data_IF_626202785893
#
_entry.id   IF_626202785893
#
_cell.length_a   1.000
_cell.length_b   1.000
_cell.length_c   1.000
_cell.angle_alpha   90.00
_cell.angle_beta   90.00
_cell.angle_gamma   90.00
#
_symmetry.space_group_name_H-M   'P 1'
#
loop_
_entity.id
_entity.type
_entity.pdbx_description
1 polymer ?
#
# COMPACT_ATOMS: atom_id res chain seq x y z
N UNK A 1 31.71 10.19 45.91
CA UNK A 1 31.56 9.39 44.72
C UNK A 1 32.99 10.25 43.56
N UNK A 2 32.93 9.47 43.15
CA UNK A 2 34.42 9.69 42.38
C UNK A 2 34.64 10.45 41.77
N UNK A 3 35.88 11.41 41.03
CA UNK A 3 35.99 12.16 39.84
C UNK A 3 35.46 11.82 38.40
N UNK A 4 35.66 10.36 38.46
CA UNK A 4 35.20 9.18 37.28
C UNK A 4 33.85 9.44 37.43
N UNK A 5 32.99 9.53 37.83
CA UNK A 5 31.78 9.98 37.88
C UNK A 5 31.27 11.36 37.46
N UNK A 6 31.60 12.19 38.00
CA UNK A 6 31.64 13.94 37.43
C UNK A 6 31.95 14.31 36.11
N UNK A 7 32.91 13.15 35.60
CA UNK A 7 33.67 13.52 34.06
C UNK A 7 32.41 12.82 33.20
N UNK A 8 32.22 11.28 33.61
CA UNK A 8 30.95 10.46 32.68
C UNK A 8 29.76 11.16 32.87
N UNK A 9 29.32 12.07 34.02
CA UNK A 9 28.15 12.53 33.36
C UNK A 9 28.26 14.44 32.82
N UNK A 10 29.23 14.62 33.05
CA UNK A 10 29.82 15.96 32.18
C UNK A 10 29.81 15.02 30.36
N UNK A 11 30.24 14.05 30.03
CA UNK A 11 30.39 13.78 28.80
C UNK A 11 29.41 13.38 28.06
N UNK A 12 28.25 12.16 29.09
CA UNK A 12 26.93 12.29 28.83
C UNK A 12 25.95 13.60 28.46
N UNK A 13 26.10 14.26 29.23
CA UNK A 13 25.29 16.01 28.63
C UNK A 13 26.01 16.19 27.87
N UNK A 14 27.19 16.28 27.55
CA UNK A 14 27.90 16.93 25.75
C UNK A 14 27.55 16.05 25.05
N UNK A 15 27.39 14.90 24.76
CA UNK A 15 27.04 14.13 24.30
C UNK A 15 25.29 14.08 23.97
N UNK A 16 24.48 14.42 25.12
CA UNK A 16 22.96 14.90 24.91
C UNK A 16 22.49 16.38 23.86
N UNK A 17 23.55 17.22 24.21
CA UNK A 17 22.94 18.79 24.16
C UNK A 17 23.78 18.55 22.62
N UNK A 18 24.96 17.71 22.17
CA UNK A 18 24.90 17.84 20.55
C UNK A 18 24.06 17.24 19.71
N UNK A 19 23.67 15.93 20.26
CA UNK A 19 22.64 15.16 19.65
C UNK A 19 21.26 15.53 19.35
N UNK A 20 20.61 16.80 20.47
CA UNK A 20 19.83 17.05 20.61
C UNK A 20 19.53 18.24 19.71
N UNK A 21 20.76 19.74 20.01
CA UNK A 21 20.86 20.37 18.81
C UNK A 21 20.83 20.00 17.58
N UNK A 22 21.57 18.55 16.84
CA UNK A 22 21.45 18.33 15.70
C UNK A 22 19.78 17.53 15.56
N UNK A 23 19.19 17.22 16.26
CA UNK A 23 18.01 16.62 15.79
C UNK A 23 16.88 18.01 15.41
N UNK A 24 17.31 18.84 16.41
CA UNK A 24 16.25 20.08 16.13
C UNK A 24 16.91 21.04 15.00
N UNK A 25 18.12 21.18 14.81
CA UNK A 25 18.50 21.79 13.44
C UNK A 25 18.56 21.04 12.49
N UNK A 26 18.59 20.13 12.27
CA UNK A 26 18.08 19.44 10.67
C UNK A 26 16.37 19.14 10.75
N UNK A 27 15.89 18.97 11.87
CA UNK A 27 14.17 18.86 11.98
C UNK A 27 13.49 20.16 11.35
N UNK A 28 14.31 21.63 11.81
CA UNK A 28 14.10 22.93 11.45
C UNK A 28 14.17 23.30 10.19
N UNK A 29 15.90 22.56 9.45
CA UNK A 29 15.96 22.81 8.03
C UNK A 29 14.42 21.77 7.06
N UNK A 30 14.61 20.89 7.68
CA UNK A 30 13.18 19.93 6.96
C UNK A 30 11.90 20.56 6.69
N UNK A 31 11.60 21.72 8.13
CA UNK A 31 10.26 22.26 7.36
C UNK A 31 10.32 23.32 6.90
N UNK A 32 11.70 23.87 6.97
CA UNK A 32 11.68 25.34 6.53
C UNK A 32 11.78 25.01 5.03
N UNK A 33 12.66 24.37 4.71
CA UNK A 33 12.64 23.62 3.23
C UNK A 33 11.05 23.12 2.85
N UNK A 34 10.60 22.58 3.34
CA UNK A 34 8.98 22.32 2.73
C UNK A 34 8.43 23.22 2.48
N UNK A 35 8.47 24.10 3.61
CA UNK A 35 7.14 25.42 3.60
C UNK A 35 7.81 26.63 2.18
N UNK A 36 9.39 26.35 1.93
CA UNK A 36 9.52 27.44 0.92
C UNK A 36 9.06 26.65 -0.49
N UNK A 37 9.75 25.21 -0.63
CA UNK A 37 9.31 24.31 -1.85
C UNK A 37 7.67 24.83 -2.19
N UNK A 38 7.02 24.45 -1.21
CA UNK A 38 5.28 24.49 -1.15
C UNK A 38 4.93 25.81 -1.80
N UNK A 39 5.33 26.67 -1.16
CA UNK A 39 5.09 27.97 -1.22
C UNK A 39 3.76 28.37 -0.51
N UNK A 40 2.87 28.92 -1.28
CA UNK A 40 1.40 29.01 -0.56
C UNK A 40 -0.08 28.30 -0.75
N UNK A 41 0.93 26.75 -1.11
CA UNK A 41 0.38 25.78 -1.44
C UNK A 41 -0.16 24.49 -0.31
N UNK A 42 -0.92 23.84 -0.19
CA UNK A 42 -0.84 22.93 1.12
C UNK A 42 0.19 21.69 0.74
N UNK A 43 0.62 21.32 2.01
CA UNK A 43 2.00 20.02 1.99
C UNK A 43 1.16 19.47 2.70
N UNK A 44 1.95 18.35 2.79
CA UNK A 44 2.47 17.16 4.25
C UNK A 44 3.56 16.71 3.67
N UNK A 45 4.44 16.33 4.95
CA UNK A 45 5.81 15.08 4.39
C UNK A 45 5.15 13.68 5.07
N UNK A 46 5.65 12.38 4.44
CA UNK A 46 5.10 11.74 4.68
C UNK A 46 7.09 10.99 4.72
N UNK A 47 7.21 9.80 5.43
CA UNK A 47 8.73 9.42 5.87
C UNK A 47 8.66 7.66 5.75
N UNK A 48 9.99 7.16 5.39
CA UNK A 48 9.92 6.03 5.15
C UNK A 48 9.47 5.07 6.26
N UNK A 49 8.88 3.70 6.07
CA UNK A 49 8.69 3.01 6.98
C UNK A 49 8.84 1.82 6.32
N UNK A 50 9.04 0.84 7.43
CA UNK A 50 9.57 -0.44 7.66
C UNK A 50 8.81 -1.38 7.05
N UNK A 51 7.53 -0.76 7.77
CA UNK A 51 5.95 -1.64 7.36
C UNK A 51 5.39 -1.49 6.17
N UNK A 52 4.88 0.01 6.02
CA UNK A 52 4.17 0.42 4.96
C UNK A 52 4.91 1.09 3.66
N UNK A 53 6.34 1.12 3.68
CA UNK A 53 6.94 1.84 2.75
C UNK A 53 7.32 3.58 2.99
N UNK A 54 5.91 3.81 3.11
CA UNK A 54 5.99 5.41 3.67
C UNK A 54 4.73 5.59 4.65
N UNK A 55 4.78 6.28 5.92
CA UNK A 55 3.75 6.57 6.54
C UNK A 55 3.68 8.64 6.62
N UNK A 56 2.99 8.65 7.03
CA UNK A 56 2.79 10.58 7.23
C UNK A 56 3.81 10.89 8.52
N UNK A 57 4.21 11.79 8.75
CA UNK A 57 5.55 11.84 9.98
C UNK A 57 4.27 12.85 10.93
N UNK A 58 4.19 12.58 12.02
CA UNK A 58 3.41 12.19 12.99
C UNK A 58 3.94 13.21 14.44
N UNK A 59 5.18 13.14 14.11
CA UNK A 59 5.73 14.90 15.07
C UNK A 59 6.84 15.41 14.08
N UNK A 60 7.70 16.05 14.57
CA UNK A 60 8.60 17.05 14.26
C UNK A 60 10.10 15.91 14.42
N UNK A 61 9.95 15.12 15.49
CA UNK A 61 11.14 14.13 15.41
C UNK A 61 11.16 13.20 14.20
N UNK A 62 9.98 13.07 13.77
CA UNK A 62 9.93 12.40 12.81
C UNK A 62 10.81 12.88 11.84
N UNK A 63 10.89 14.34 11.46
CA UNK A 63 11.25 14.82 10.63
C UNK A 63 12.71 15.12 10.68
N UNK A 64 13.80 14.63 11.73
CA UNK A 64 14.90 14.62 12.12
C UNK A 64 15.72 13.26 11.24
N UNK A 65 17.06 13.72 11.16
CA UNK A 65 18.07 12.86 10.21
C UNK A 65 18.32 11.64 11.21
N UNK A 66 18.10 11.21 11.75
CA UNK A 66 18.15 10.10 13.17
C UNK A 66 16.56 9.01 12.57
N UNK A 67 15.63 9.75 12.38
CA UNK A 67 14.49 8.62 12.47
C UNK A 67 13.72 8.57 10.45
N UNK A 68 14.12 9.40 9.56
CA UNK A 68 13.46 10.25 8.03
C UNK A 68 14.98 8.85 7.48
N UNK A 69 15.23 7.78 7.99
CA UNK A 69 16.16 6.31 7.20
C UNK A 69 15.21 5.75 6.18
N UNK A 70 15.66 5.59 5.27
CA UNK A 70 15.15 4.45 4.10
C UNK A 70 16.19 3.23 4.44
N UNK A 71 14.49 2.52 4.64
CA UNK A 71 15.36 1.02 5.05
C UNK A 71 15.22 -0.11 4.18
N UNK A 72 14.91 0.49 2.76
CA UNK A 72 14.95 -0.27 1.31
C UNK A 72 16.07 -0.01 0.47
N UNK A 73 17.11 -0.63 0.87
CA UNK A 73 17.87 -0.33 -0.27
C UNK A 73 18.34 -1.53 -0.90
N UNK A 74 17.41 -1.73 -2.19
CA UNK A 74 17.46 -3.42 -2.52
C UNK A 74 17.30 -2.92 -3.98
N UNK A 75 18.34 -3.54 -4.96
CA UNK A 75 18.75 -2.69 -6.25
C UNK A 75 17.63 -2.21 -7.24
N UNK A 76 16.29 -2.79 -6.80
CA UNK A 76 14.94 -2.28 -7.72
C UNK A 76 14.43 -1.52 -6.69
N UNK A 77 14.46 -0.67 -5.84
CA UNK A 77 13.77 -0.12 -5.20
C UNK A 77 14.48 1.05 -4.30
N UNK A 78 14.68 2.34 -4.49
CA UNK A 78 14.92 3.56 -3.94
C UNK A 78 13.77 4.11 -3.13
N UNK A 79 14.02 3.84 -1.47
CA UNK A 79 13.03 3.99 -1.06
C UNK A 79 14.20 5.53 -0.43
N UNK A 80 13.03 6.60 -1.18
CA UNK A 80 13.17 8.23 -0.38
C UNK A 80 13.22 8.12 0.90
N UNK A 81 14.12 9.01 1.96
CA UNK A 81 14.00 9.30 3.41
C UNK A 81 12.64 9.95 3.87
N UNK A 82 12.22 10.87 3.07
CA UNK A 82 11.00 12.04 2.87
C UNK A 82 10.54 11.92 1.85
N UNK A 83 9.37 12.29 1.30
CA UNK A 83 8.63 13.08 0.29
C UNK A 83 7.43 14.08 0.89
N UNK A 84 7.98 15.37 0.10
CA UNK A 84 7.04 15.93 0.35
C UNK A 84 5.62 15.84 -0.85
N UNK A 85 4.62 16.71 -0.53
CA UNK A 85 3.57 16.21 -1.42
C UNK A 85 2.95 17.35 -1.16
N UNK A 86 2.93 18.15 -2.18
CA UNK A 86 2.18 19.65 -2.21
C UNK A 86 1.16 19.77 -3.00
N UNK A 87 0.23 20.86 -2.97
CA UNK A 87 -0.93 20.62 -3.76
C UNK A 87 -2.07 19.34 -3.52
N UNK A 88 -3.02 19.69 -4.78
CA UNK A 88 -4.11 18.53 -4.45
C UNK A 88 -4.22 17.31 -4.76
N UNK A 89 -4.89 16.28 -3.95
CA UNK A 89 -4.25 14.77 -3.78
C UNK A 89 -4.51 14.40 -4.56
N UNK A 90 -5.50 14.66 -5.76
CA UNK A 90 -5.67 14.61 -7.11
C UNK A 90 -4.32 14.33 -8.21
N UNK A 91 -3.76 15.73 -8.32
CA UNK A 91 -2.82 16.25 -8.74
C UNK A 91 -1.64 16.55 -8.21
N UNK A 92 -1.11 16.27 -7.02
CA UNK A 92 0.32 16.35 -6.40
C UNK A 92 1.46 16.70 -7.14
N UNK A 93 2.10 17.70 -6.57
CA UNK A 93 3.95 18.18 -6.95
C UNK A 93 4.18 17.19 -6.00
N UNK A 94 5.63 16.16 -6.24
CA UNK A 94 6.13 15.71 -5.30
C UNK A 94 7.46 16.09 -5.39
N UNK A 95 8.16 16.15 -4.42
CA UNK A 95 9.43 16.19 -3.91
C UNK A 95 10.31 15.52 -3.14
N UNK A 96 11.74 15.06 -3.12
CA UNK A 96 12.42 14.14 -2.00
C UNK A 96 13.23 14.70 -1.64
N UNK A 97 13.73 14.75 -0.60
CA UNK A 97 14.13 15.07 0.87
C UNK A 97 15.78 14.62 -0.25
N UNK A 98 16.84 15.39 -0.06
CA UNK A 98 18.32 15.50 -0.31
C UNK A 98 19.00 16.16 0.68
N UNK A 99 19.58 15.02 1.11
CA UNK A 99 20.58 15.06 2.56
C UNK A 99 21.77 16.18 2.15
N UNK A 100 22.41 15.85 0.38
CA UNK A 100 23.31 16.59 0.17
C UNK A 100 22.64 18.31 0.08
N UNK A 101 21.76 18.21 -0.61
CA UNK A 101 21.55 19.20 -0.89
C UNK A 101 20.98 20.25 -0.19
N UNK A 102 20.25 19.53 1.50
CA UNK A 102 19.89 19.94 2.71
C UNK A 102 18.11 20.75 2.20
N UNK A 103 17.13 20.49 1.23
CA UNK A 103 16.21 20.42 0.54
C UNK A 103 15.34 19.60 -0.09
N UNK A 104 13.86 19.92 -0.66
CA UNK A 104 13.30 19.07 -1.38
C UNK A 104 13.67 19.65 -2.71
N UNK A 105 13.68 17.94 -3.26
CA UNK A 105 13.97 18.55 -5.24
C UNK A 105 13.01 17.92 -5.96
N UNK A 106 12.87 18.58 -6.43
CA UNK A 106 11.77 18.10 -7.61
C UNK A 106 11.67 17.23 -8.30
N UNK A 107 11.09 16.44 -7.92
CA UNK A 107 11.73 14.15 -9.10
C UNK A 107 10.86 15.15 -10.55
N UNK A 108 12.13 14.90 -11.24
CA UNK A 108 11.81 14.91 -12.86
C UNK A 108 11.70 13.92 -13.60
N UNK A 109 11.95 12.68 -12.58
CA UNK A 109 12.04 11.21 -13.18
C UNK A 109 10.78 10.36 -12.85
N UNK A 110 9.40 10.53 -13.54
CA UNK A 110 8.81 9.74 -13.93
C UNK A 110 7.98 8.96 -12.67
N UNK A 111 7.67 9.02 -11.79
CA UNK A 111 7.45 9.03 -10.58
C UNK A 111 5.49 8.41 -11.10
N UNK A 112 5.41 8.42 -12.41
CA UNK A 112 4.42 7.40 -12.93
C UNK A 112 3.88 5.68 -12.48
N UNK A 113 4.81 5.71 -11.56
CA UNK A 113 5.19 3.88 -10.67
C UNK A 113 4.25 4.36 -9.84
N UNK A 114 3.49 5.43 -8.93
CA UNK A 114 2.45 5.32 -8.11
C UNK A 114 3.35 4.91 -7.08
N UNK A 115 4.06 6.34 -6.38
CA UNK A 115 4.19 6.95 -5.04
C UNK A 115 2.99 6.21 -4.06
N UNK A 116 2.69 6.08 -3.05
CA UNK A 116 1.85 5.80 -2.03
C UNK A 116 2.08 7.03 -1.48
N UNK A 117 0.75 8.19 -1.53
CA UNK A 117 0.84 9.66 -0.77
C UNK A 117 -0.01 8.51 0.26
N UNK A 118 0.30 9.16 1.54
CA UNK A 118 0.08 8.37 2.54
C UNK A 118 -0.54 9.20 3.55
N UNK A 119 -0.26 10.77 2.95
CA UNK A 119 -0.76 12.14 3.98
C UNK A 119 -1.38 12.74 3.05
N UNK A 120 -1.79 13.77 4.14
CA UNK A 120 -3.17 14.66 3.58
C UNK A 120 -2.55 16.31 3.30
N UNK A 121 -2.35 16.82 2.43
CA UNK A 121 -1.90 17.61 2.31
C UNK A 121 -2.55 19.22 3.12
N UNK A 122 -1.75 19.84 3.90
CA UNK A 122 -2.66 21.21 4.96
C UNK A 122 -1.72 22.66 4.64
N UNK A 123 -2.43 23.42 5.27
CA UNK A 123 -1.92 24.47 5.28
C UNK A 123 -0.73 24.91 6.45
N UNK A 124 -0.82 24.20 6.77
CA UNK A 124 -0.69 24.66 8.27
C UNK A 124 0.41 22.89 8.88
N UNK A 125 0.24 22.22 8.35
CA UNK A 125 1.47 20.42 8.25
C UNK A 125 2.55 21.10 9.39
N UNK A 126 3.41 21.44 9.27
CA UNK A 126 4.25 21.43 10.75
C UNK A 126 3.50 22.17 11.62
N UNK A 127 3.32 22.94 12.00
CA UNK A 127 2.34 23.98 13.35
C UNK A 127 2.12 22.63 13.81
N UNK A 128 1.16 21.82 13.08
CA UNK A 128 0.20 21.30 13.61
C UNK A 128 0.86 19.62 14.59
N UNK A 129 2.19 19.74 14.21
CA UNK A 129 3.25 18.46 14.84
C UNK A 129 3.46 18.56 16.12
N UNK A 130 3.07 18.08 16.93
CA UNK A 130 3.91 17.60 18.28
C UNK A 130 5.76 17.48 17.87
N UNK A 131 6.04 17.63 19.10
CA UNK A 131 7.44 17.32 19.20
C UNK A 131 8.09 15.74 18.98
N UNK A 132 7.54 15.20 20.13
CA UNK A 132 8.11 13.68 20.14
C UNK A 132 6.80 12.42 19.67
N UNK A 133 5.45 12.70 20.34
CA UNK A 133 4.73 11.43 19.54
C UNK A 133 3.51 12.64 19.31
N UNK A 134 2.86 12.22 18.31
CA UNK A 134 1.36 12.51 17.66
C UNK A 134 0.82 11.51 17.93
N UNK A 135 -0.44 11.09 17.89
CA UNK A 135 -1.41 10.57 17.60
C UNK A 135 -1.39 10.54 15.80
N UNK A 136 -0.96 9.62 15.54
CA UNK A 136 -1.14 9.24 14.07
C UNK A 136 -2.80 9.24 13.48
N UNK A 137 -2.73 10.40 12.38
CA UNK A 137 -4.16 10.52 12.24
C UNK A 137 -4.87 9.09 12.09
N UNK A 138 -5.94 8.83 12.16
CA UNK A 138 -6.99 7.85 12.23
C UNK A 138 -7.11 7.27 10.72
N UNK A 139 -6.79 8.35 9.43
CA UNK A 139 -6.82 7.22 8.32
C UNK A 139 -5.41 7.86 7.44
N UNK A 140 -4.70 7.07 6.59
CA UNK A 140 -3.76 7.21 5.48
C UNK A 140 -4.10 7.04 4.46
N UNK A 141 -4.22 8.46 4.15
CA UNK A 141 -4.56 8.31 2.47
C UNK A 141 -4.01 7.53 1.52
N UNK A 142 -4.49 7.67 0.22
CA UNK A 142 -3.38 6.41 -0.64
C UNK A 142 -4.19 6.88 -1.93
N UNK A 143 -3.08 7.39 -2.72
CA UNK A 143 -2.88 7.43 -4.23
C UNK A 143 -2.55 6.52 -5.12
N UNK A 144 -3.67 5.76 -5.21
CA UNK A 144 -3.41 4.89 -6.52
C UNK A 144 -2.98 4.81 -7.83
N UNK A 145 -3.66 6.28 -8.52
CA UNK A 145 -3.61 6.45 -9.91
C UNK A 145 -3.70 7.84 -9.85
N UNK A 146 -3.18 8.53 -11.16
CA UNK A 146 -3.06 9.66 -11.53
C UNK A 146 -4.43 10.41 -11.03
N UNK A 147 -5.73 9.72 -10.89
CA UNK A 147 -6.94 10.62 -11.17
C UNK A 147 -8.17 9.97 -9.73
N UNK A 148 -7.10 9.13 -8.90
CA UNK A 148 -8.12 8.30 -8.15
C UNK A 148 -7.11 8.43 -6.65
N UNK A 149 -8.05 8.53 -5.46
CA UNK A 149 -7.49 8.19 -4.54
C UNK A 149 -8.65 7.93 -3.64
N UNK A 150 -8.26 7.30 -1.84
CA UNK A 150 -8.75 6.52 -1.09
C UNK A 150 -8.24 6.97 0.07
N UNK A 151 -9.14 6.83 1.17
CA UNK A 151 -9.04 6.92 2.57
C UNK A 151 -9.31 5.67 3.71
N UNK A 152 -8.30 5.14 3.35
CA UNK A 152 -8.03 4.05 4.56
C UNK A 152 -7.69 4.28 5.78
N UNK A 153 -8.41 3.52 6.88
CA UNK A 153 -8.46 3.65 8.40
C UNK A 153 -6.89 3.48 8.76
N UNK A 154 -5.95 3.60 9.69
CA UNK A 154 -4.25 3.48 10.00
C UNK A 154 -4.66 1.86 10.30
N UNK A 155 -5.86 1.37 10.73
CA UNK A 155 -5.81 -0.26 11.50
C UNK A 155 -5.39 -0.93 9.95
N UNK A 156 -5.74 -0.50 8.59
CA UNK A 156 -5.56 -1.34 8.03
C UNK A 156 -3.72 -1.32 7.65
N UNK A 157 -3.34 -2.55 7.36
CA UNK A 157 -1.74 -2.65 7.28
C UNK A 157 -1.74 -2.78 5.53
N UNK A 158 -0.99 -1.74 5.16
CA UNK A 158 -0.61 -1.24 3.72
C UNK A 158 0.98 -1.44 3.78
N UNK A 159 0.76 -1.92 2.19
CA UNK A 159 2.18 -1.85 1.41
C UNK A 159 2.22 -1.53 0.13
N UNK A 160 2.98 -1.42 -0.53
CA UNK A 160 3.02 -1.15 -2.17
C UNK A 160 3.62 -2.49 -2.33
N UNK A 161 3.61 -3.03 -3.67
CA UNK A 161 4.55 -4.08 -4.59
C UNK A 161 4.91 -3.43 -5.58
N UNK A 162 5.53 -3.92 -6.61
CA UNK A 162 5.68 -4.01 -7.83
C UNK A 162 6.56 -2.37 -8.24
N UNK A 163 6.73 -1.80 -9.64
CA UNK A 163 7.27 -0.52 -9.62
C UNK A 163 6.57 -0.05 -11.05
N UNK A 164 6.85 1.27 -11.03
CA UNK A 164 5.99 1.68 -12.52
C UNK A 164 4.55 1.66 -12.23
N UNK A 165 3.94 1.90 -13.91
CA UNK A 165 2.51 1.56 -13.73
C UNK A 165 1.79 -0.16 -13.34
N UNK A 166 2.89 -0.90 -13.00
CA UNK A 166 2.60 -2.19 -12.55
C UNK A 166 2.40 -1.99 -10.55
N UNK A 167 2.26 -1.19 -10.23
CA UNK A 167 2.53 -1.11 -8.66
C UNK A 167 1.28 -1.12 -8.24
N UNK A 168 0.77 -2.01 -7.02
CA UNK A 168 0.11 -2.78 -6.80
C UNK A 168 -0.33 -2.01 -4.95
N UNK A 169 -1.45 -2.11 -4.52
CA UNK A 169 -1.20 -1.83 -3.34
C UNK A 169 -2.26 -2.97 -3.03
N UNK A 170 -1.28 -3.34 -1.36
CA UNK A 170 -1.87 -4.63 -0.60
C UNK A 170 -2.39 -3.75 0.82
N UNK A 171 -3.67 -4.48 1.01
CA UNK A 171 -4.24 -4.05 2.26
C UNK A 171 -4.50 -5.47 2.98
N UNK A 172 -4.06 -5.53 4.23
CA UNK A 172 -4.23 -6.70 5.47
C UNK A 172 -5.52 -6.78 6.41
N UNK A 173 -6.23 -7.69 5.06
CA UNK A 173 -7.74 -7.63 5.04
C UNK A 173 -8.49 -8.86 5.18
N UNK A 174 -8.45 -9.77 5.42
CA UNK A 174 -8.81 -11.33 5.43
C UNK A 174 -10.62 -11.63 4.96
N UNK A 175 -11.22 -12.26 4.23
CA UNK A 175 -11.81 -12.72 3.56
C UNK A 175 -12.97 -13.08 4.66
N UNK A 176 -14.33 -12.85 4.81
CA UNK A 176 -14.77 -12.49 3.72
C UNK A 176 -15.16 -10.90 4.37
N UNK A 177 -14.71 -10.58 5.43
CA UNK A 177 -15.61 -9.24 6.23
C UNK A 177 -14.56 -8.10 6.11
N UNK A 178 -13.23 -8.47 5.90
CA UNK A 178 -12.68 -7.58 5.06
C UNK A 178 -11.93 -6.77 6.41
N UNK A 179 -11.86 -7.28 7.67
CA UNK A 179 -12.07 -6.32 9.08
C UNK A 179 -10.10 -5.76 8.83
N UNK A 180 -10.16 -4.79 9.34
CA UNK A 180 -8.53 -4.62 9.72
C UNK A 180 -7.69 -5.56 10.88
N UNK A 181 -6.55 -6.43 10.65
CA UNK A 181 -5.96 -7.20 11.58
C UNK A 181 -4.93 -6.65 12.44
N UNK A 182 -4.97 -7.08 14.07
CA UNK A 182 -4.26 -6.76 14.85
C UNK A 182 -2.89 -7.32 14.73
N UNK A 183 -2.98 -8.38 14.20
CA UNK A 183 -1.29 -9.28 13.66
C UNK A 183 -0.69 -8.72 12.61
N UNK A 184 0.90 -8.37 12.86
CA UNK A 184 1.58 -7.95 11.28
C UNK A 184 1.83 -8.61 10.59
N UNK A 185 2.34 -7.74 9.49
CA UNK A 185 2.52 -8.63 8.38
C UNK A 185 3.60 -9.50 8.59
N UNK A 186 4.97 -8.87 9.71
CA UNK A 186 5.74 -10.41 9.84
C UNK A 186 5.21 -11.67 10.53
N UNK A 187 4.41 -11.29 11.68
CA UNK A 187 4.00 -12.45 12.19
C UNK A 187 3.19 -13.39 11.32
N UNK A 188 2.36 -12.78 10.34
CA UNK A 188 1.30 -13.60 9.08
C UNK A 188 2.14 -13.94 8.20
N UNK A 189 3.26 -13.76 8.02
CA UNK A 189 4.48 -14.01 7.13
C UNK A 189 5.05 -15.10 7.79
N UNK A 190 5.44 -15.20 8.86
CA UNK A 190 6.25 -16.47 9.57
C UNK A 190 5.21 -17.46 9.55
N UNK A 191 3.74 -17.41 9.96
CA UNK A 191 3.02 -18.31 10.48
C UNK A 191 2.94 -18.89 8.79
N UNK A 192 3.11 -18.54 7.62
CA UNK A 192 2.29 -18.53 6.64
C UNK A 192 0.83 -18.76 6.22
N UNK A 193 0.49 -17.52 7.03
CA UNK A 193 -1.10 -16.61 6.75
C UNK A 193 -0.76 -16.06 5.77
N UNK A 194 -0.32 -14.97 5.66
CA UNK A 194 -0.16 -13.86 5.02
C UNK A 194 -0.81 -14.58 3.64
N UNK A 195 -0.57 -15.38 2.65
CA UNK A 195 -1.00 -15.69 1.72
C UNK A 195 -2.83 -15.61 1.11
N UNK A 196 -3.39 -15.81 2.46
CA UNK A 196 -4.69 -15.69 2.42
C UNK A 196 -5.73 -14.42 3.55
N UNK A 197 -4.75 -13.42 3.48
CA UNK A 197 -5.59 -12.56 4.40
C UNK A 197 -5.05 -11.07 3.43
N UNK A 198 -4.89 -10.89 2.52
CA UNK A 198 -4.72 -9.85 1.59
C UNK A 198 -5.38 -9.41 0.21
N UNK A 199 -6.34 -7.99 0.32
CA UNK A 199 -6.45 -7.50 -0.67
C UNK A 199 -5.56 -6.88 -1.90
N UNK A 200 -5.44 -7.44 -3.17
CA UNK A 200 -4.83 -6.42 -3.68
C UNK A 200 -5.70 -5.67 -4.60
N UNK A 201 -5.31 -4.27 -5.02
CA UNK A 201 -5.48 -3.20 -6.04
C UNK A 201 -4.48 -3.19 -6.94
N UNK A 202 -4.47 -2.96 -7.98
CA UNK A 202 -4.19 -2.77 -9.25
C UNK A 202 -5.08 -1.77 -10.60
N UNK A 203 -4.30 -1.45 -11.54
CA UNK A 203 -4.91 -0.55 -12.34
C UNK A 203 -4.54 -1.29 -13.34
N UNK A 204 -3.93 -2.71 -13.39
CA UNK A 204 -3.92 -3.49 -14.91
C UNK A 204 -5.45 -3.87 -15.51
N UNK A 205 -5.77 -3.61 -16.02
CA UNK A 205 -7.64 -4.67 -15.85
C UNK A 205 -7.14 -5.48 -17.51
N UNK A 206 -6.56 -5.13 -18.14
CA UNK A 206 -5.82 -5.90 -19.18
C UNK A 206 -5.48 -7.37 -18.88
N UNK A 207 -4.80 -7.57 -17.94
CA UNK A 207 -4.09 -8.47 -17.93
C UNK A 207 -5.17 -9.24 -17.22
N UNK A 208 -6.35 -9.20 -17.04
CA UNK A 208 -7.36 -9.91 -15.85
C UNK A 208 -8.66 -10.36 -17.36
N UNK A 209 -8.19 -9.22 -18.23
CA UNK A 209 -9.50 -9.56 -19.48
C UNK A 209 -8.34 -10.90 -20.17
N UNK A 210 -7.35 -10.87 -20.69
CA UNK A 210 -6.19 -11.61 -20.81
C UNK A 210 -6.05 -12.78 -20.36
N UNK A 211 -6.25 -13.10 -19.29
CA UNK A 211 -6.15 -14.33 -18.50
C UNK A 211 -7.98 -15.05 -18.28
N UNK A 212 -9.14 -14.24 -18.69
CA UNK A 212 -9.63 -14.91 -18.65
C UNK A 212 -9.89 -15.28 -20.55
N UNK A 213 -9.65 -14.60 -21.20
CA UNK A 213 -9.58 -14.93 -23.10
C UNK A 213 -8.97 -15.59 -23.44
N UNK A 214 -7.78 -16.33 -22.41
CA UNK A 214 -6.51 -17.50 -22.80
C UNK A 214 -7.34 -18.78 -22.78
N UNK A 215 -6.59 -19.04 -24.07
CA UNK A 215 -7.26 -20.53 -24.54
C UNK A 215 -6.77 -21.45 -23.71
N UNK A 216 -7.76 -22.66 -23.06
CA UNK A 216 -7.27 -23.56 -22.19
C UNK A 216 -5.96 -24.26 -22.29
N UNK A 217 -5.16 -24.29 -21.36
CA UNK A 217 -3.73 -24.77 -20.94
C UNK A 217 -4.00 -26.18 -21.54
N UNK A 218 -2.99 -26.50 -22.39
CA UNK A 218 -2.60 -28.12 -23.23
C UNK A 218 -2.57 -29.19 -22.39
N UNK A 219 -2.57 -28.96 -21.19
CA UNK A 219 -2.53 -29.93 -19.58
C UNK A 219 -3.60 -29.76 -19.00
N UNK A 220 -4.67 -28.84 -19.48
CA UNK A 220 -5.89 -28.71 -18.31
C UNK A 220 -7.41 -29.15 -19.39
N UNK A 221 -8.23 -29.91 -18.82
CA UNK A 221 -9.57 -30.27 -19.54
C UNK A 221 -10.26 -29.17 -19.06
N UNK A 222 -11.63 -28.83 -19.45
CA UNK A 222 -12.42 -27.78 -19.25
C UNK A 222 -13.72 -28.52 -19.17
N UNK A 223 -14.62 -28.57 -18.44
CA UNK A 223 -15.89 -29.29 -18.80
C UNK A 223 -17.05 -28.11 -18.28
N UNK A 224 -17.62 -27.31 -19.14
CA UNK A 224 -18.63 -26.23 -18.65
C UNK A 224 -19.83 -27.77 -18.00
N UNK A 225 -20.28 -26.74 -16.63
CA UNK A 225 -20.79 -27.28 -15.91
C UNK A 225 -22.25 -26.50 -15.45
N UNK A 226 -22.59 -24.90 -16.23
CA UNK A 226 -23.69 -24.10 -16.81
C UNK A 226 -23.54 -22.81 -15.76
N UNK A 227 -24.54 -22.74 -14.92
CA UNK A 227 -24.51 -21.61 -13.80
C UNK A 227 -24.63 -22.13 -12.47
N UNK A 228 -23.88 -21.12 -11.90
CA UNK A 228 -23.58 -21.40 -10.03
C UNK A 228 -23.64 -19.90 -9.38
N UNK A 229 -24.88 -19.66 -8.86
CA UNK A 229 -24.65 -18.33 -8.00
C UNK A 229 -24.18 -17.27 -8.78
N UNK A 230 -25.00 -17.57 -9.97
CA UNK A 230 -25.14 -15.98 -11.17
C UNK A 230 -23.61 -16.40 -11.87
N UNK A 231 -22.71 -17.10 -11.73
CA UNK A 231 -21.52 -17.45 -12.75
C UNK A 231 -21.25 -18.45 -13.44
N UNK A 232 -20.99 -18.09 -14.73
CA UNK A 232 -20.69 -19.62 -15.24
C UNK A 232 -19.67 -20.63 -14.41
N UNK A 233 -20.03 -21.68 -14.36
CA UNK A 233 -19.06 -22.61 -13.44
C UNK A 233 -18.64 -23.49 -14.84
N UNK A 234 -17.51 -23.57 -14.84
CA UNK A 234 -16.05 -24.62 -15.59
C UNK A 234 -15.46 -25.45 -14.96
N UNK A 235 -15.76 -26.64 -14.72
CA UNK A 235 -14.83 -27.77 -14.29
C UNK A 235 -13.48 -27.47 -14.60
N UNK A 236 -12.42 -27.50 -13.90
CA UNK A 236 -10.91 -27.74 -14.20
C UNK A 236 -10.50 -29.05 -13.98
N UNK A 237 -9.57 -29.66 -14.88
CA UNK A 237 -9.22 -30.99 -14.55
C UNK A 237 -7.74 -30.60 -15.22
N UNK A 238 -6.60 -31.14 -14.11
CA UNK A 238 -5.74 -30.57 -14.87
C UNK A 238 -4.12 -31.74 -14.29
N UNK A 239 -3.89 -32.37 -15.07
CA UNK A 239 -2.77 -33.69 -14.51
C UNK A 239 -1.49 -32.76 -14.03
N UNK A 240 -1.09 -33.22 -12.49
CA UNK A 240 0.00 -32.45 -12.17
C UNK A 240 0.89 -33.36 -12.87
N UNK A 241 2.50 -33.00 -11.91
CA UNK A 241 3.27 -33.40 -12.34
C UNK A 241 3.86 -34.94 -12.08
N UNK A 242 2.96 -35.47 -11.40
CA UNK A 242 2.83 -36.71 -10.52
C UNK A 242 2.08 -37.86 -11.30
N UNK A 243 1.63 -37.24 -12.66
CA UNK A 243 0.50 -37.73 -13.60
C UNK A 243 -0.57 -37.83 -12.49
N UNK A 244 -1.12 -36.92 -11.23
CA UNK A 244 -3.06 -37.29 -10.65
C UNK A 244 -3.26 -36.23 -11.11
N UNK A 245 -4.80 -36.09 -11.38
CA UNK A 245 -5.73 -35.32 -12.26
C UNK A 245 -6.11 -34.71 -10.64
N UNK A 246 -5.93 -33.58 -10.76
CA UNK A 246 -6.40 -32.48 -9.61
C UNK A 246 -7.44 -31.95 -10.56
N UNK A 247 -8.81 -31.60 -9.33
CA UNK A 247 -9.91 -30.73 -9.33
C UNK A 247 -9.95 -29.57 -8.89
N UNK A 248 -10.35 -28.83 -9.96
CA UNK A 248 -10.46 -27.23 -9.72
C UNK A 248 -12.09 -26.76 -10.09
N UNK A 249 -12.36 -25.67 -9.75
CA UNK A 249 -13.32 -24.77 -10.18
C UNK A 249 -12.96 -23.77 -10.92
N UNK A 250 -13.25 -23.51 -12.04
CA UNK A 250 -13.97 -21.46 -12.76
C UNK A 250 -15.25 -21.12 -12.24
N UNK A 251 -15.28 -20.15 -12.13
CA UNK A 251 -16.37 -19.21 -11.94
C UNK A 251 -16.45 -17.96 -12.37
N UNK A 252 -17.23 -17.44 -13.98
CA UNK A 252 -16.58 -16.43 -14.41
C UNK A 252 -17.94 -15.61 -15.09
N UNK A 253 -18.10 -14.07 -14.59
CA UNK A 253 -19.11 -13.63 -15.96
C UNK A 253 -18.59 -12.96 -16.49
N UNK A 254 -19.71 -13.05 -17.72
CA UNK A 254 -19.36 -13.02 -19.54
C UNK A 254 -17.96 -11.67 -20.01
N UNK A 255 -16.90 -12.51 -20.52
CA UNK A 255 -15.53 -11.19 -20.93
C UNK A 255 -16.08 -10.05 -21.61
N UNK A 256 -17.46 -10.13 -21.65
CA UNK A 256 -17.82 -9.21 -23.23
C UNK A 256 -18.54 -7.64 -21.80
N UNK A 257 -18.68 -7.89 -20.81
CA UNK A 257 -18.63 -6.68 -20.05
C UNK A 257 -17.48 -6.47 -19.08
N UNK A 258 -17.05 -5.48 -19.98
CA UNK A 258 -15.56 -5.01 -19.56
C UNK A 258 -15.54 -4.03 -18.61
N UNK A 259 -16.13 -3.71 -17.83
CA UNK A 259 -16.67 -2.86 -16.67
C UNK A 259 -16.57 -3.60 -15.33
N UNK A 260 -17.01 -4.98 -15.11
CA UNK A 260 -17.22 -5.82 -14.10
C UNK A 260 -17.42 -7.02 -14.01
N UNK A 261 -15.91 -7.81 -15.30
CA UNK A 261 -15.79 -9.03 -15.18
C UNK A 261 -15.12 -9.40 -13.74
N UNK A 262 -15.84 -10.34 -13.90
CA UNK A 262 -15.59 -11.46 -12.37
C UNK A 262 -14.88 -12.78 -12.95
N UNK A 263 -13.94 -13.41 -11.82
CA UNK A 263 -13.05 -14.14 -12.06
C UNK A 263 -12.44 -14.99 -10.91
N UNK A 264 -13.26 -16.29 -10.58
CA UNK A 264 -12.89 -16.98 -9.24
C UNK A 264 -12.31 -18.32 -10.15
N UNK A 265 -11.33 -18.40 -9.42
CA UNK A 265 -10.49 -20.01 -9.75
C UNK A 265 -10.27 -20.60 -7.92
N UNK A 266 -10.82 -21.86 -8.34
CA UNK A 266 -10.79 -22.55 -6.28
C UNK A 266 -9.86 -24.27 -6.87
N UNK A 267 -8.85 -23.98 -6.02
CA UNK A 267 -8.64 -25.18 -5.96
C UNK A 267 -9.48 -25.78 -4.63
N UNK A 268 -8.75 -27.09 -3.96
CA UNK A 268 -9.60 -27.84 -2.57
C UNK A 268 -9.67 -27.29 -1.48
N UNK A 269 -8.28 -26.22 -0.94
CA UNK A 269 -8.19 -25.77 -0.05
C UNK A 269 -8.56 -23.84 0.16
N UNK A 270 -8.63 -23.59 -1.27
CA UNK A 270 -8.64 -21.85 -1.26
C UNK A 270 -8.90 -21.61 -2.83
N UNK A 271 -9.99 -20.37 -3.15
CA UNK A 271 -9.88 -19.90 -4.27
C UNK A 271 -9.26 -18.73 -4.11
N UNK A 272 -9.09 -18.28 -5.47
CA UNK A 272 -8.50 -16.79 -5.85
C UNK A 272 -9.74 -15.98 -6.61
N UNK A 273 -9.74 -15.33 -5.88
CA UNK A 273 -10.38 -14.42 -6.56
C UNK A 273 -10.48 -12.96 -7.44
N UNK A 274 -10.98 -12.92 -8.30
CA UNK A 274 -10.47 -11.79 -8.88
C UNK A 274 -11.50 -10.69 -9.89
N UNK A 275 -11.40 -9.44 -9.89
CA UNK A 275 -12.90 -8.98 -9.91
C UNK A 275 -12.64 -7.37 -10.61
N UNK A 276 -12.97 -7.08 -11.69
CA UNK A 276 -12.96 -5.65 -12.49
C UNK A 276 -13.97 -4.66 -11.80
N UNK A 277 -13.99 -3.97 -11.34
CA UNK A 277 -14.77 -2.58 -10.96
C UNK A 277 -13.89 -0.84 -11.99
N UNK A 278 -14.97 -0.25 -12.85
CA UNK A 278 -14.36 0.97 -13.39
C UNK A 278 -13.02 0.92 -13.74
N UNK A 279 -12.27 -0.28 -13.86
CA UNK A 279 -10.83 -0.35 -14.89
C UNK A 279 -10.13 -0.65 -13.47
N UNK A 280 -10.71 -1.06 -12.47
CA UNK A 280 -9.34 -1.51 -10.87
C UNK A 280 -10.08 -2.77 -11.49
N UNK A 281 -8.69 -3.50 -10.84
CA UNK A 281 -8.41 -4.93 -10.58
C UNK A 281 -8.20 -5.46 -9.12
N UNK A 282 -9.20 -5.67 -8.86
CA UNK A 282 -8.81 -6.17 -7.59
C UNK A 282 -8.97 -7.85 -7.44
N UNK A 283 -8.06 -8.16 -6.20
CA UNK A 283 -7.39 -9.52 -6.10
C UNK A 283 -7.42 -9.81 -4.90
N UNK A 284 -7.76 -10.89 -4.02
CA UNK A 284 -8.29 -11.58 -3.17
C UNK A 284 -7.94 -12.98 -2.95
N UNK A 285 -7.90 -13.88 -1.96
CA UNK A 285 -8.21 -15.32 -1.90
C UNK A 285 -9.37 -15.46 -0.38
N UNK A 286 -9.99 -16.32 -0.79
CA UNK A 286 -11.06 -16.96 -0.01
C UNK A 286 -11.40 -18.52 0.46
N UNK A 287 -11.84 -19.11 1.66
CA UNK A 287 -12.17 -20.83 1.22
C UNK A 287 -13.26 -20.92 0.14
N UNK A 288 -13.42 -22.27 -0.09
CA UNK A 288 -13.98 -22.40 -1.45
C UNK A 288 -15.80 -22.60 -0.76
N UNK A 289 -16.02 -23.05 0.55
CA UNK A 289 -17.13 -22.66 0.84
C UNK A 289 -17.57 -21.15 0.70
N UNK A 290 -16.86 -20.24 0.12
CA UNK A 290 -17.44 -18.51 -0.06
C UNK A 290 -17.87 -18.36 -1.13
N UNK A 291 -17.94 -19.17 -2.17
CA UNK A 291 -17.91 -19.13 -3.42
C UNK A 291 -18.87 -18.30 -3.85
N UNK A 292 -20.64 -18.91 -3.24
CA UNK A 292 -21.62 -18.54 -2.84
C UNK A 292 -21.55 -17.03 -2.41
N UNK A 293 -21.10 -16.61 -1.74
CA UNK A 293 -21.38 -15.05 -0.68
C UNK A 293 -20.37 -14.01 -1.56
N UNK A 294 -19.88 -14.28 -3.29
CA UNK A 294 -19.30 -13.60 -3.85
C UNK A 294 -19.42 -12.15 -3.77
N UNK A 295 -20.70 -11.99 -4.09
CA UNK A 295 -21.00 -10.79 -4.52
C UNK A 295 -21.07 -9.68 -2.96
N UNK A 296 -21.45 -9.91 -2.17
CA UNK A 296 -21.34 -9.46 -1.07
C UNK A 296 -19.65 -9.17 -0.27
N UNK A 297 -18.84 -10.24 -1.16
CA UNK A 297 -17.48 -10.21 -1.09
C UNK A 297 -16.87 -8.52 -1.66
N UNK A 298 -17.08 -8.78 -2.85
CA UNK A 298 -17.21 -7.31 -3.59
C UNK A 298 -17.66 -6.53 -3.25
N UNK A 299 -19.13 -6.02 -2.79
CA UNK A 299 -19.20 -4.94 -2.25
C UNK A 299 -18.89 -4.21 -1.11
N UNK A 300 -18.31 -5.22 0.01
CA UNK A 300 -17.62 -5.28 1.08
C UNK A 300 -15.82 -3.96 0.54
N UNK A 301 -15.63 -5.24 -0.59
CA UNK A 301 -14.06 -4.22 -0.77
C UNK A 301 -14.31 -2.90 -1.66
N UNK A 302 -15.28 -3.14 -2.25
CA UNK A 302 -15.68 -1.82 -3.38
C UNK A 302 -15.95 -0.42 -2.42
N UNK A 303 -17.02 -1.10 -0.71
CA UNK A 303 -17.00 0.57 -0.21
C UNK A 303 -16.15 0.51 0.89
N UNK A 304 -14.52 -0.56 0.76
CA UNK A 304 -13.53 -0.20 1.38
C UNK A 304 -13.17 1.25 0.65
N UNK A 305 -13.15 0.48 -0.55
CA UNK A 305 -12.17 1.46 -1.64
C UNK A 305 -12.92 2.75 -2.34
N UNK A 306 -13.80 3.29 -1.64
CA UNK A 306 -14.77 4.01 -2.25
C UNK A 306 -13.60 5.33 -2.11
N UNK A 307 -13.48 5.98 -3.41
CA UNK A 307 -13.15 7.13 -4.20
C UNK A 307 -13.20 7.89 -3.22
N UNK A 308 -11.84 9.02 -2.58
CA UNK A 308 -12.59 10.11 -1.65
C UNK A 308 -12.98 11.25 -3.62
N UNK A 309 -14.17 11.85 -3.19
CA UNK A 309 -14.76 13.21 -4.28
C UNK A 309 -14.32 13.90 -3.65
N UNK A 310 -12.64 14.39 -4.70
CA UNK A 310 -12.81 15.93 -4.68
C UNK A 310 -13.64 17.07 -4.06
N UNK A 311 -13.83 17.71 -2.98
CA UNK A 311 -14.43 18.87 -2.85
C UNK A 311 -13.54 20.35 -3.43
#
# INVERSE_FOLDING_TARGET
MTDRMRLAGVVAFVILAVLTFHICRSTVIVVASAAETAGPDPFCIQVADSESDYRPAASLFDLSELTMWAQRESGMFMQRHAVLVVGSLVSPRLFHWSYRAGKFLEETTNLSGGFGIACEPRQDFAHGLPILRGSRANHDFIRVSSTEAYRLSVQYQMHWRGSGARSSLYVIAPAPDFLPQTETVSVLRSEGKLDAQWISLSHDSEWLLRLMRSPPRAKTRYVAEGDAFGLNKTKTIFTGSDAKEYLGYEFATGADEIVDATYISCGPRSCQHRFLNKGRHFYFRHGPERVQDWKLMQERILHLFEPVVPM
#
